data_IF_426399988240
#
_entry.id   IF_426399988240
#
_cell.length_a   1.000
_cell.length_b   1.000
_cell.length_c   1.000
_cell.angle_alpha   90.00
_cell.angle_beta   90.00
_cell.angle_gamma   90.00
#
_symmetry.space_group_name_H-M   'P 1'
#
loop_
_entity.id
_entity.type
_entity.pdbx_description
1 polymer ?
#
# COMPACT_ATOMS: atom_id res chain seq x y z
N UNK A 1 17.77 -1.47 -2.58
CA UNK A 1 17.84 -1.16 -4.08
C UNK A 1 16.46 -1.16 -4.66
N UNK A 2 16.53 0.28 -5.10
CA UNK A 2 15.36 1.21 -5.78
C UNK A 2 16.06 0.83 -7.76
N UNK A 3 15.25 0.01 -8.03
CA UNK A 3 15.90 -0.38 -9.68
C UNK A 3 15.46 0.73 -10.35
N UNK A 4 17.02 0.98 -11.03
CA UNK A 4 16.78 2.19 -11.81
C UNK A 4 16.01 1.57 -13.75
N UNK A 5 14.66 1.85 -13.60
CA UNK A 5 13.99 1.97 -14.65
C UNK A 5 13.25 2.44 -14.88
N UNK A 6 12.62 2.45 -16.37
CA UNK A 6 11.62 3.56 -16.36
C UNK A 6 10.77 3.64 -16.17
N UNK A 7 9.77 5.02 -16.09
CA UNK A 7 9.18 5.69 -15.09
C UNK A 7 7.83 5.39 -15.28
N UNK A 8 7.36 3.89 -15.20
CA UNK A 8 6.07 4.04 -15.65
C UNK A 8 5.46 4.15 -14.29
N UNK A 9 3.81 5.24 -14.92
CA UNK A 9 2.67 5.88 -14.10
C UNK A 9 2.34 4.66 -13.43
N UNK A 10 1.94 4.49 -12.21
CA UNK A 10 1.73 3.76 -11.33
C UNK A 10 0.22 3.97 -11.36
N UNK A 11 -0.83 3.12 -11.63
CA UNK A 11 -2.09 3.06 -11.95
C UNK A 11 -3.12 2.02 -11.07
N UNK A 12 -3.73 2.25 -10.19
CA UNK A 12 -4.22 1.28 -9.51
C UNK A 12 -5.51 0.39 -10.28
N UNK A 13 -6.14 -0.28 -10.28
CA UNK A 13 -7.42 -1.34 -10.95
C UNK A 13 -8.33 -0.11 -10.81
N UNK A 14 -9.20 -0.86 -11.87
CA UNK A 14 -10.51 0.45 -12.03
C UNK A 14 -11.70 -0.29 -11.32
N UNK A 15 -11.59 -0.78 -9.72
CA UNK A 15 -12.81 -1.67 -9.22
C UNK A 15 -13.32 -0.68 -8.51
N UNK A 16 -14.79 -0.66 -8.24
CA UNK A 16 -15.64 0.13 -7.25
C UNK A 16 -15.61 -0.59 -6.13
N UNK A 17 -15.43 -0.27 -4.86
CA UNK A 17 -15.64 -0.57 -3.74
C UNK A 17 -16.22 0.08 -2.57
N UNK A 18 -16.89 -0.64 -1.63
CA UNK A 18 -17.39 0.25 -0.46
C UNK A 18 -16.94 -0.70 0.69
N UNK A 19 -16.72 -0.16 1.69
CA UNK A 19 -16.21 -0.41 3.02
C UNK A 19 -17.74 -0.29 3.82
N UNK A 20 -17.87 -1.94 4.21
CA UNK A 20 -18.98 -1.93 5.49
C UNK A 20 -18.97 -2.81 6.92
N UNK A 21 -18.95 -1.40 7.63
CA UNK A 21 -18.94 -1.64 9.16
C UNK A 21 -19.62 -2.06 10.40
N UNK A 22 -19.81 -2.82 11.34
CA UNK A 22 -20.56 -2.52 12.22
C UNK A 22 -20.83 -1.59 12.79
N UNK A 23 -22.00 -1.03 13.07
CA UNK A 23 -21.59 -0.03 14.14
C UNK A 23 -21.61 -0.46 15.42
N UNK A 24 -21.79 -1.50 15.93
CA UNK A 24 -20.77 -2.10 17.16
C UNK A 24 -19.56 -2.45 16.97
N UNK A 25 -18.66 -1.94 17.39
CA UNK A 25 -17.53 -2.11 17.06
C UNK A 25 -16.49 -2.74 17.97
N UNK A 26 -17.04 -3.99 18.79
CA UNK A 26 -16.71 -5.26 19.23
C UNK A 26 -17.10 -6.35 18.72
N UNK A 27 -17.85 -6.45 17.24
CA UNK A 27 -18.00 -7.19 15.97
C UNK A 27 -16.61 -7.30 15.41
N UNK A 28 -16.16 -8.86 14.90
CA UNK A 28 -15.06 -9.47 14.14
C UNK A 28 -15.75 -9.23 13.05
N UNK A 29 -14.82 -9.24 11.81
CA UNK A 29 -15.08 -8.37 10.44
C UNK A 29 -15.53 -10.34 10.13
N UNK A 30 -15.60 -11.23 10.68
CA UNK A 30 -16.22 -12.60 9.76
C UNK A 30 -17.67 -12.35 10.50
N UNK A 31 -17.98 -12.09 11.96
CA UNK A 31 -19.38 -11.39 11.76
C UNK A 31 -20.39 -10.79 11.25
N UNK A 32 -19.72 -9.40 10.92
CA UNK A 32 -19.94 -8.72 9.62
C UNK A 32 -20.13 -9.69 8.21
N UNK A 33 -19.08 -10.11 8.15
CA UNK A 33 -19.48 -10.78 7.02
C UNK A 33 -20.62 -11.83 6.55
N UNK A 34 -20.78 -12.41 7.80
CA UNK A 34 -22.26 -13.49 7.77
C UNK A 34 -23.28 -12.59 8.08
N UNK A 35 -23.54 -11.22 8.50
CA UNK A 35 -24.54 -10.67 8.79
C UNK A 35 -24.44 -10.14 6.71
N UNK A 36 -23.31 -9.92 6.08
CA UNK A 36 -24.18 -9.17 4.79
C UNK A 36 -24.24 -10.08 4.05
N UNK A 37 -23.37 -11.55 4.17
CA UNK A 37 -23.96 -12.90 3.32
C UNK A 37 -25.10 -13.05 3.63
N UNK A 38 -26.28 -12.89 4.56
CA UNK A 38 -27.73 -13.11 4.83
C UNK A 38 -28.36 -12.29 4.25
N UNK A 39 -28.08 -11.23 3.95
CA UNK A 39 -28.69 -9.69 3.63
C UNK A 39 -28.86 -9.71 2.27
N UNK A 40 -27.10 -9.91 1.52
CA UNK A 40 -27.10 -9.35 0.01
C UNK A 40 -26.95 -11.15 -0.56
N UNK A 41 -27.58 -11.17 -1.29
CA UNK A 41 -27.53 -12.64 -2.03
C UNK A 41 -27.32 -12.24 -3.88
N UNK A 42 -26.07 -12.32 -4.06
CA UNK A 42 -25.34 -11.93 -5.29
C UNK A 42 -26.17 -12.04 -6.63
N UNK A 43 -26.82 -13.51 -6.41
CA UNK A 43 -27.58 -14.05 -7.59
C UNK A 43 -29.23 -13.15 -7.92
N UNK A 44 -29.68 -13.08 -6.48
CA UNK A 44 -30.67 -12.35 -7.05
C UNK A 44 -30.67 -10.90 -7.31
N UNK A 45 -29.68 -10.37 -6.85
CA UNK A 45 -29.52 -9.02 -7.26
C UNK A 45 -28.33 -8.59 -8.60
N UNK A 46 -28.35 -9.72 -8.98
CA UNK A 46 -27.44 -9.90 -10.15
C UNK A 46 -26.18 -8.55 -10.46
N UNK A 47 -25.44 -8.85 -9.21
CA UNK A 47 -24.56 -8.26 -8.50
C UNK A 47 -23.02 -9.28 -9.12
N UNK A 48 -22.15 -8.67 -9.45
CA UNK A 48 -20.78 -8.84 -10.34
C UNK A 48 -19.73 -8.73 -9.03
N UNK A 49 -20.12 -9.35 -7.67
CA UNK A 49 -19.09 -9.29 -6.93
C UNK A 49 -17.39 -9.73 -7.26
N UNK A 50 -16.45 -9.35 -7.33
CA UNK A 50 -15.02 -9.36 -7.79
C UNK A 50 -14.13 -10.05 -6.25
N UNK A 51 -14.52 -9.57 -5.13
CA UNK A 51 -14.04 -9.93 -3.92
C UNK A 51 -14.31 -9.02 -2.33
N UNK A 52 -14.19 -9.84 -1.59
CA UNK A 52 -14.87 -9.31 -0.32
C UNK A 52 -13.79 -9.48 0.61
N UNK A 53 -13.07 -8.78 1.31
CA UNK A 53 -11.93 -8.52 2.32
C UNK A 53 -11.81 -8.24 3.63
N UNK A 54 -11.65 -8.61 4.73
CA UNK A 54 -11.72 -8.22 6.03
C UNK A 54 -10.66 -6.61 6.15
N UNK A 55 -10.94 -5.70 7.03
CA UNK A 55 -10.18 -4.83 7.10
C UNK A 55 -10.27 -4.40 8.59
N UNK A 56 -9.93 -4.10 9.42
CA UNK A 56 -9.46 -3.04 10.73
C UNK A 56 -11.26 -2.89 11.33
N UNK A 57 -11.83 -2.65 12.63
CA UNK A 57 -12.96 -2.63 13.22
C UNK A 57 -13.67 -3.13 13.01
N UNK A 58 -13.81 -4.64 12.82
CA UNK A 58 -14.77 -5.46 12.26
C UNK A 58 -15.06 -4.89 11.09
N UNK A 59 -14.33 -4.31 9.98
CA UNK A 59 -15.00 -3.70 8.73
C UNK A 59 -14.90 -4.91 7.45
N UNK A 60 -15.62 -4.71 6.63
CA UNK A 60 -15.15 -5.28 5.50
C UNK A 60 -15.11 -4.34 4.23
N UNK A 61 -14.26 -4.79 3.18
CA UNK A 61 -14.44 -4.37 1.55
C UNK A 61 -15.01 -5.05 0.82
N UNK A 62 -16.25 -4.56 -0.20
CA UNK A 62 -16.70 -5.50 -1.22
C UNK A 62 -16.52 -4.60 -2.63
N UNK A 63 -15.91 -5.25 -3.63
CA UNK A 63 -15.24 -5.00 -4.65
C UNK A 63 -16.17 -5.30 -5.68
N UNK A 64 -16.93 -4.39 -6.19
CA UNK A 64 -17.56 -5.04 -7.81
C UNK A 64 -17.47 -4.28 -9.10
N UNK A 65 -17.78 -4.98 -10.15
CA UNK A 65 -17.35 -4.55 -11.58
C UNK A 65 -17.60 -3.57 -11.78
N UNK A 66 -18.72 -3.01 -11.27
CA UNK A 66 -19.30 -1.97 -12.08
C UNK A 66 -19.37 -0.93 -11.00
N UNK A 67 -19.55 0.63 -11.27
CA UNK A 67 -20.35 1.30 -10.20
C UNK A 67 -21.80 1.46 -10.01
N UNK A 68 -22.15 0.47 -11.20
CA UNK A 68 -23.91 0.11 -11.20
C UNK A 68 -24.19 -0.86 -10.18
N UNK A 69 -22.98 -1.49 -9.53
CA UNK A 69 -23.25 -2.77 -8.98
C UNK A 69 -22.82 -2.72 -7.48
N UNK A 70 -22.14 -1.70 -7.67
CA UNK A 70 -21.76 -0.83 -6.32
C UNK A 70 -23.44 0.07 -5.58
N UNK A 71 -23.82 0.98 -6.58
CA UNK A 71 -24.51 1.87 -6.00
C UNK A 71 -25.83 0.49 -5.94
N UNK A 72 -26.53 -0.35 -6.37
CA UNK A 72 -27.19 -1.82 -5.92
C UNK A 72 -26.87 -1.84 -4.28
N UNK A 73 -25.35 -2.19 -3.79
CA UNK A 73 -24.91 -2.72 -2.81
C UNK A 73 -25.28 -1.03 -1.66
N UNK A 74 -25.00 0.48 -1.94
CA UNK A 74 -25.33 0.79 -1.41
C UNK A 74 -26.47 1.45 -0.75
N UNK A 75 -27.71 1.02 -1.94
CA UNK A 75 -28.81 1.21 -1.97
C UNK A 75 -29.81 0.37 -1.14
N UNK A 76 -29.02 -0.67 -0.60
CA UNK A 76 -29.72 -1.96 0.19
C UNK A 76 -29.76 -1.58 1.36
N UNK A 77 -31.29 -1.03 1.77
CA UNK A 77 -31.73 -0.83 3.35
C UNK A 77 -31.45 -1.62 4.44
N UNK A 78 -31.48 -2.55 4.18
CA UNK A 78 -31.50 -3.75 4.87
C UNK A 78 -30.16 -3.85 5.36
N UNK A 79 -28.92 -3.35 5.17
CA UNK A 79 -27.85 -3.56 5.79
C UNK A 79 -27.80 -2.49 7.07
N UNK A 80 -28.52 -1.18 6.51
CA UNK A 80 -28.59 -0.06 7.34
C UNK A 80 -29.48 -0.48 9.05
N UNK A 81 -30.51 -1.70 8.68
CA UNK A 81 -31.43 -1.83 9.47
C UNK A 81 -30.88 -3.11 10.37
N UNK A 82 -29.90 -3.74 9.96
CA UNK A 82 -29.17 -4.74 10.84
C UNK A 82 -27.90 -4.26 11.44
N UNK A 83 -27.58 -2.99 11.60
CA UNK A 83 -26.98 -1.59 12.22
C UNK A 83 -25.22 -1.90 11.59
N UNK A 84 -25.58 -2.04 9.80
CA UNK A 84 -24.28 -1.96 9.34
C UNK A 84 -24.25 -0.42 8.87
N UNK A 85 -22.96 -0.20 8.81
CA UNK A 85 -22.51 1.36 8.08
C UNK A 85 -22.20 1.01 6.64
N UNK A 86 -22.39 1.97 5.23
CA UNK A 86 -22.08 1.86 4.45
C UNK A 86 -21.10 3.11 4.20
N UNK A 87 -19.66 3.01 3.93
CA UNK A 87 -19.12 4.55 3.73
C UNK A 87 -17.94 3.61 2.19
N UNK A 88 -17.78 5.00 1.74
CA UNK A 88 -16.85 5.11 0.58
C UNK A 88 -15.23 4.60 1.43
N UNK A 89 -14.31 3.70 0.73
CA UNK A 89 -13.44 3.50 1.25
C UNK A 89 -12.20 4.40 1.29
N UNK A 90 -11.57 4.80 2.69
CA UNK A 90 -11.11 6.03 2.62
C UNK A 90 -9.30 5.05 2.11
N UNK A 91 -9.21 6.11 0.89
CA UNK A 91 -8.02 5.28 0.13
C UNK A 91 -7.06 6.39 1.00
N UNK A 92 -5.53 6.15 1.05
CA UNK A 92 -4.48 6.36 1.45
C UNK A 92 -3.60 7.39 0.54
N UNK A 93 -3.03 8.64 0.85
CA UNK A 93 -2.05 9.29 0.19
C UNK A 93 -1.42 8.37 -0.53
N UNK A 94 -0.48 8.74 -1.83
CA UNK A 94 0.46 8.24 -2.21
C UNK A 94 1.62 8.60 -1.53
N UNK A 95 2.76 7.74 -2.35
CA UNK A 95 4.05 8.12 -1.79
C UNK A 95 5.03 7.50 -2.82
N UNK A 96 5.97 8.84 -2.84
CA UNK A 96 6.79 9.30 -3.92
C UNK A 96 8.21 9.02 -3.03
N UNK A 97 9.49 8.47 -3.78
CA UNK A 97 10.68 8.39 -3.38
C UNK A 97 10.98 9.74 -3.80
N UNK A 98 12.16 10.55 -3.57
CA UNK A 98 12.85 11.24 -4.37
C UNK A 98 14.18 10.69 -3.99
N UNK A 99 14.98 10.38 -4.50
CA UNK A 99 16.69 9.71 -5.08
C UNK A 99 17.56 10.70 -4.75
N UNK A 100 18.34 10.38 -3.87
CA UNK A 100 19.85 11.26 -3.99
C UNK A 100 19.65 12.86 -3.66
N UNK A 101 18.91 13.14 -2.42
CA UNK A 101 18.55 14.58 -1.80
C UNK A 101 19.50 14.66 -1.44
N UNK A 102 20.78 15.28 -1.07
CA UNK A 102 21.68 15.83 0.21
C UNK A 102 21.40 15.86 1.65
N UNK A 103 22.07 14.63 1.85
CA UNK A 103 21.77 14.70 3.63
C UNK A 103 22.11 16.12 4.44
N UNK A 104 22.50 16.87 3.89
CA UNK A 104 23.04 18.45 4.87
C UNK A 104 21.74 18.96 4.83
N UNK A 105 20.56 18.55 4.14
CA UNK A 105 19.28 19.89 3.97
C UNK A 105 18.56 19.70 4.97
N UNK A 106 18.08 20.36 5.24
CA UNK A 106 16.82 20.44 6.82
C UNK A 106 15.45 19.92 5.85
N UNK A 107 14.80 19.18 6.93
CA UNK A 107 13.52 18.44 6.12
C UNK A 107 12.42 19.80 5.44
N UNK A 108 12.37 20.76 6.01
CA UNK A 108 12.14 21.81 5.88
C UNK A 108 12.55 22.89 4.71
N UNK A 109 13.76 22.83 4.39
CA UNK A 109 14.61 23.02 3.02
C UNK A 109 14.07 22.04 1.85
N UNK A 110 13.95 21.38 1.91
CA UNK A 110 14.13 20.03 1.14
C UNK A 110 12.56 20.71 0.62
N UNK A 111 11.42 20.57 1.75
CA UNK A 111 10.04 20.61 0.92
C UNK A 111 9.31 22.20 0.46
N UNK A 112 10.73 23.18 1.23
CA UNK A 112 10.44 24.44 0.40
C UNK A 112 10.98 24.30 -1.12
N UNK A 113 12.16 23.68 -1.54
CA UNK A 113 12.22 23.52 -2.62
C UNK A 113 11.80 23.10 -3.70
N UNK A 114 11.26 21.65 -3.14
CA UNK A 114 9.90 20.91 -3.73
C UNK A 114 9.15 21.69 -4.24
N UNK A 115 8.75 22.79 -3.60
CA UNK A 115 7.61 23.51 -3.95
C UNK A 115 7.93 24.84 -4.84
N UNK A 116 8.73 25.42 -4.16
CA UNK A 116 9.90 26.44 -5.14
C UNK A 116 10.15 26.20 -6.70
N UNK A 117 11.09 25.42 -6.77
CA UNK A 117 11.69 24.96 -7.95
C UNK A 117 10.84 24.13 -8.64
N UNK A 118 10.02 23.45 -8.61
CA UNK A 118 9.29 21.74 -9.16
C UNK A 118 7.65 22.14 -9.23
N UNK A 119 7.42 23.27 -8.34
CA UNK A 119 5.43 23.29 -8.29
C UNK A 119 4.60 24.15 -8.61
N UNK A 120 5.34 25.74 -8.26
CA UNK A 120 4.84 27.01 -8.42
C UNK A 120 3.88 26.64 -9.76
N UNK A 121 5.03 27.02 -10.87
CA UNK A 121 4.29 27.18 -12.46
C UNK A 121 3.21 25.97 -12.75
N UNK A 122 3.59 24.91 -11.96
CA UNK A 122 2.32 23.72 -12.25
C UNK A 122 1.18 23.76 -11.49
N UNK A 123 1.23 24.16 -10.43
CA UNK A 123 0.04 24.33 -9.75
C UNK A 123 -0.30 25.68 -9.11
N UNK A 124 -0.41 26.43 -9.55
CA UNK A 124 -1.55 28.28 -9.60
C UNK A 124 -1.87 28.13 -8.83
N UNK A 125 -3.13 27.58 -8.45
CA UNK A 125 -3.88 27.12 -7.52
C UNK A 125 -3.64 27.05 -6.23
N UNK A 126 -2.20 26.32 -5.87
CA UNK A 126 -2.02 25.91 -4.76
C UNK A 126 -0.58 27.02 -3.90
N UNK A 127 -1.08 27.30 -2.74
CA UNK A 127 -0.53 28.11 -1.78
C UNK A 127 0.64 27.38 -1.10
N UNK A 128 1.79 27.90 -0.85
CA UNK A 128 2.88 27.38 -0.09
C UNK A 128 2.47 26.37 1.12
N UNK A 129 2.19 27.04 1.76
CA UNK A 129 1.32 27.05 3.20
C UNK A 129 0.40 26.17 2.89
N UNK A 130 -0.49 25.95 2.47
CA UNK A 130 -1.09 24.31 1.87
C UNK A 130 -0.76 23.33 1.31
N UNK A 131 0.40 23.63 0.61
CA UNK A 131 1.52 22.44 0.01
C UNK A 131 2.30 22.00 1.09
N UNK A 132 2.35 22.53 2.55
CA UNK A 132 3.55 22.27 3.52
C UNK A 132 2.88 21.66 4.07
N UNK A 133 1.28 21.87 4.62
CA UNK A 133 0.53 21.22 5.42
C UNK A 133 0.47 19.63 4.77
N UNK A 134 0.12 19.89 3.68
CA UNK A 134 -1.04 18.50 2.63
C UNK A 134 0.64 17.65 2.38
N UNK A 135 1.81 17.54 2.58
CA UNK A 135 3.04 16.95 2.23
C UNK A 135 3.51 16.07 3.63
N UNK A 136 3.85 14.77 4.02
CA UNK A 136 4.63 14.74 5.29
C UNK A 136 5.84 13.59 4.92
N UNK A 137 7.13 13.96 5.67
CA UNK A 137 8.12 12.89 5.62
C UNK A 137 8.11 11.40 6.30
N UNK A 138 7.31 10.12 5.36
CA UNK A 138 7.50 9.10 6.03
C UNK A 138 8.83 8.37 6.61
N UNK A 139 9.63 8.58 5.94
CA UNK A 139 10.63 7.87 6.21
C UNK A 139 11.77 8.27 5.70
N UNK A 140 13.26 8.22 5.71
CA UNK A 140 14.36 8.71 4.65
C UNK A 140 14.84 7.25 4.58
N UNK A 141 15.68 7.08 3.34
CA UNK A 141 16.55 5.67 3.56
C UNK A 141 17.58 5.81 2.73
N UNK A 142 18.49 5.24 3.19
CA UNK A 142 20.01 5.21 2.72
C UNK A 142 21.13 4.93 3.34
N UNK A 143 22.39 4.88 3.37
CA UNK A 143 23.73 4.65 4.07
C UNK A 143 22.97 6.04 5.46
N UNK A 144 23.72 5.50 6.85
CA UNK A 144 23.66 6.53 7.63
C UNK A 144 24.31 7.37 7.46
N UNK A 145 26.07 7.43 6.77
CA UNK A 145 26.89 8.53 6.94
C UNK A 145 27.37 8.81 5.35
N UNK A 146 26.20 8.82 4.13
CA UNK A 146 25.93 9.06 2.93
C UNK A 146 25.84 10.48 2.83
N UNK A 147 26.71 11.25 1.83
CA UNK A 147 26.60 12.50 1.66
C UNK A 147 24.55 13.01 0.94
N UNK A 148 24.13 11.67 0.58
CA UNK A 148 23.17 11.61 0.26
C UNK A 148 22.16 10.42 0.37
N UNK A 149 20.90 11.00 0.23
CA UNK A 149 19.43 9.89 1.20
C UNK A 149 18.51 10.05 0.35
N UNK A 150 17.53 8.99 0.49
CA UNK A 150 16.31 9.09 -0.76
C UNK A 150 15.14 9.28 0.89
N UNK A 151 14.41 10.26 0.25
CA UNK A 151 13.19 10.96 0.75
C UNK A 151 12.04 10.01 0.39
N UNK A 152 11.32 9.16 1.30
CA UNK A 152 10.19 8.88 1.20
C UNK A 152 8.91 9.92 1.77
N UNK A 153 8.07 10.62 0.58
CA UNK A 153 7.07 11.38 1.42
C UNK A 153 5.83 10.77 0.82
N UNK A 154 4.92 11.35 1.40
CA UNK A 154 3.33 10.95 1.37
C UNK A 154 2.63 12.30 1.10
N UNK A 155 2.37 12.11 -0.06
CA UNK A 155 1.54 13.73 -1.10
C UNK A 155 -0.34 13.38 -1.44
N UNK A 156 -0.01 14.54 -1.79
CA UNK A 156 -1.74 14.29 -2.17
C UNK A 156 -1.48 13.94 -4.10
N UNK A 157 -2.69 13.06 -4.40
CA UNK A 157 -2.90 13.03 -5.89
C UNK A 157 -2.11 13.75 -7.27
N UNK A 158 -2.71 15.20 -7.26
CA UNK A 158 -2.33 16.13 -7.82
C UNK A 158 -0.90 16.53 -7.74
N UNK A 159 -0.17 16.76 -6.26
CA UNK A 159 1.39 16.89 -6.60
C UNK A 159 1.99 15.85 -6.90
N UNK A 160 1.94 14.24 -6.48
CA UNK A 160 2.05 13.14 -7.17
C UNK A 160 2.32 13.42 -8.43
N UNK A 161 1.02 13.74 -9.19
CA UNK A 161 0.94 14.14 -10.66
C UNK A 161 2.15 14.84 -11.45
N UNK A 162 2.09 15.80 -10.78
CA UNK A 162 3.01 17.15 -11.46
C UNK A 162 4.29 16.24 -11.03
N UNK A 163 4.84 15.82 -10.09
CA UNK A 163 6.00 15.35 -9.81
C UNK A 163 6.67 14.09 -10.32
N UNK A 164 5.52 13.48 -10.34
CA UNK A 164 5.96 11.65 -10.95
C UNK A 164 6.46 12.08 -12.84
N UNK A 165 5.38 13.13 -13.66
CA UNK A 165 5.50 13.24 -14.89
C UNK A 165 7.12 14.33 -15.10
N UNK A 166 7.34 14.99 -14.43
CA UNK A 166 8.65 15.73 -14.39
C UNK A 166 9.68 14.82 -14.73
N UNK A 167 10.18 13.35 -13.88
CA UNK A 167 10.84 12.35 -13.58
C UNK A 167 11.98 12.51 -12.49
N UNK A 168 12.33 13.81 -12.59
CA UNK A 168 13.11 14.38 -11.46
C UNK A 168 12.63 16.01 -10.99
N UNK A 169 13.38 15.64 -9.63
CA UNK A 169 13.11 17.05 -8.70
C UNK A 169 14.34 17.78 -9.05
N UNK A 170 14.36 19.15 -9.02
CA UNK A 170 15.22 20.14 -8.52
C UNK A 170 14.92 20.47 -6.75
N UNK A 171 16.65 20.09 -6.10
CA UNK A 171 16.24 20.29 -4.63
C UNK A 171 17.66 21.24 -4.46
N UNK A 172 17.95 22.39 -5.03
CA UNK A 172 18.75 23.68 -5.02
C UNK A 172 19.56 23.05 -6.28
N UNK A 173 20.64 23.08 -5.94
CA UNK A 173 21.66 22.33 -7.73
C UNK A 173 21.64 21.13 -7.74
N UNK A 174 20.73 20.20 -6.69
CA UNK A 174 20.69 18.78 -7.19
C UNK A 174 19.66 18.50 -7.68
N UNK A 175 19.72 17.47 -8.93
CA UNK A 175 18.82 16.87 -9.62
C UNK A 175 18.53 15.64 -9.16
N UNK A 176 17.04 15.36 -8.47
CA UNK A 176 17.13 14.18 -7.59
C UNK A 176 15.82 13.12 -8.48
N UNK A 177 16.24 11.70 -9.40
CA UNK A 177 14.77 10.93 -9.96
C UNK A 177 13.74 11.18 -8.52
N UNK A 178 12.68 10.77 -9.46
CA UNK A 178 11.32 10.89 -8.58
C UNK A 178 10.56 9.78 -8.77
N UNK A 179 10.01 8.63 -7.69
CA UNK A 179 9.47 7.56 -8.86
C UNK A 179 8.25 7.32 -7.75
N UNK A 180 7.68 6.73 -7.97
CA UNK A 180 6.19 6.46 -7.27
C UNK A 180 6.85 4.95 -6.25
N UNK A 181 6.40 5.21 -4.65
CA UNK A 181 6.79 4.17 -3.67
C UNK A 181 6.29 2.78 -3.71
N UNK A 182 5.98 2.01 -3.86
CA UNK A 182 5.09 1.21 -3.96
C UNK A 182 5.87 0.08 -3.05
N UNK A 183 7.05 -0.21 -2.57
CA UNK A 183 7.07 -1.15 -1.94
C UNK A 183 6.59 -1.33 -0.12
N UNK A 184 6.22 -2.86 -0.55
CA UNK A 184 5.46 -3.26 0.88
C UNK A 184 6.31 -4.06 1.51
N UNK A 185 6.55 -3.59 3.05
CA UNK A 185 7.08 -4.35 3.96
C UNK A 185 7.14 -5.54 3.99
N UNK A 186 7.71 -6.62 4.44
CA UNK A 186 8.14 -7.77 4.41
C UNK A 186 8.39 -7.93 6.13
N UNK A 187 8.04 -8.65 7.15
CA UNK A 187 7.97 -9.59 8.02
C UNK A 187 9.25 -10.21 8.42
N UNK A 188 10.64 -9.55 8.83
CA UNK A 188 11.45 -10.37 8.76
C UNK A 188 11.45 -11.88 9.80
N UNK A 189 10.50 -11.60 10.50
CA UNK A 189 9.87 -12.76 11.45
C UNK A 189 9.16 -13.75 10.64
N UNK A 190 7.78 -13.47 9.85
CA UNK A 190 6.80 -14.26 9.71
C UNK A 190 6.83 -14.30 7.93
N UNK A 191 7.87 -13.91 7.37
CA UNK A 191 7.83 -13.76 6.20
C UNK A 191 6.71 -13.17 5.31
N UNK A 192 5.77 -12.36 6.16
CA UNK A 192 4.51 -12.06 5.30
C UNK A 192 4.76 -10.75 4.82
N UNK A 193 3.67 -10.23 4.48
CA UNK A 193 3.94 -8.70 3.35
C UNK A 193 2.73 -8.01 4.45
N UNK A 194 2.81 -6.26 4.39
CA UNK A 194 1.97 -5.38 5.07
C UNK A 194 2.87 -5.20 6.70
N UNK A 195 3.56 -5.93 7.02
CA UNK A 195 3.59 -5.16 8.62
C UNK A 195 5.00 -5.45 8.78
N UNK A 196 5.83 -4.71 9.68
CA UNK A 196 6.99 -4.96 10.34
C UNK A 196 7.60 -6.30 11.21
N UNK A 197 8.64 -6.77 11.72
CA UNK A 197 8.85 -7.64 12.57
C UNK A 197 8.11 -7.33 13.73
N UNK A 198 8.78 -5.79 14.42
CA UNK A 198 8.48 -5.17 15.84
C UNK A 198 7.11 -5.09 16.18
N UNK A 199 5.95 -5.38 14.75
CA UNK A 199 4.31 -5.46 15.53
C UNK A 199 4.14 -7.09 15.11
N UNK A 200 4.57 -7.67 14.62
CA UNK A 200 3.86 -9.00 14.35
C UNK A 200 4.11 -9.99 15.82
N UNK A 201 2.61 -10.24 15.31
CA UNK A 201 1.85 -10.74 16.48
C UNK A 201 2.33 -12.40 16.76
N UNK A 202 2.77 -13.06 15.52
CA UNK A 202 3.38 -14.52 15.36
C UNK A 202 4.76 -15.02 16.75
N UNK A 203 4.42 -15.89 17.69
CA UNK A 203 4.66 -16.32 18.49
C UNK A 203 7.26 -16.62 17.51
N UNK A 204 6.65 -17.91 17.08
CA UNK A 204 7.63 -18.93 16.42
C UNK A 204 8.19 -17.78 14.81
N UNK A 205 9.34 -17.43 14.92
CA UNK A 205 10.02 -17.39 13.62
C UNK A 205 9.39 -18.33 12.40
N UNK A 206 9.38 -17.65 11.44
CA UNK A 206 9.45 -18.65 10.08
C UNK A 206 10.98 -18.37 9.24
N UNK A 207 11.77 -19.42 8.74
CA UNK A 207 12.63 -19.72 8.19
C UNK A 207 12.46 -18.71 6.78
N UNK A 208 13.15 -17.96 6.43
CA UNK A 208 13.08 -17.40 4.73
C UNK A 208 13.64 -18.24 3.91
N UNK A 209 14.50 -19.21 4.16
CA UNK A 209 15.05 -20.18 3.07
C UNK A 209 14.39 -21.33 3.10
N UNK A 210 13.79 -22.10 4.03
CA UNK A 210 13.18 -23.09 3.88
C UNK A 210 11.07 -22.99 3.79
N UNK A 211 10.93 -22.32 4.61
CA UNK A 211 9.84 -21.68 5.00
C UNK A 211 9.19 -22.53 6.02
N UNK A 212 9.79 -23.40 6.80
CA UNK A 212 9.42 -23.84 8.03
C UNK A 212 8.98 -22.65 9.04
N UNK A 213 8.64 -22.99 10.41
CA UNK A 213 8.22 -22.25 11.41
C UNK A 213 9.29 -23.37 12.84
N UNK A 214 9.69 -22.10 13.47
CA UNK A 214 10.30 -22.71 14.63
C UNK A 214 11.72 -22.24 14.70
N UNK A 215 12.35 -21.65 13.63
CA UNK A 215 13.45 -21.21 13.51
C UNK A 215 14.03 -20.28 12.74
N UNK A 216 14.73 -19.57 12.86
CA UNK A 216 15.50 -17.96 11.73
C UNK A 216 16.58 -18.91 10.22
N UNK A 217 15.95 -17.81 9.54
CA UNK A 217 17.25 -18.16 8.06
C UNK A 217 18.32 -18.39 8.66
N UNK A 218 19.26 -17.97 9.59
CA UNK A 218 20.44 -18.48 10.63
C UNK A 218 20.71 -19.30 10.82
N UNK A 219 19.50 -19.76 11.11
CA UNK A 219 19.46 -21.61 12.23
C UNK A 219 18.87 -22.44 11.38
N UNK A 220 18.66 -22.18 9.69
CA UNK A 220 18.24 -23.43 9.62
C UNK A 220 19.89 -24.76 8.75
N UNK A 221 18.95 -25.68 8.68
CA UNK A 221 20.03 -26.98 9.05
C UNK A 221 19.84 -27.21 7.13
N UNK A 222 18.68 -26.59 6.54
CA UNK A 222 18.31 -27.47 5.20
C UNK A 222 19.00 -26.28 4.26
N UNK A 223 20.54 -25.50 4.23
CA UNK A 223 20.80 -24.65 3.60
C UNK A 223 21.11 -25.20 2.69
N UNK A 224 21.70 -26.14 2.32
CA UNK A 224 22.16 -26.72 1.04
C UNK A 224 21.39 -26.88 -0.03
N UNK A 225 19.86 -27.27 1.06
CA UNK A 225 19.15 -27.66 -0.22
C UNK A 225 18.73 -25.88 -1.39
N UNK A 226 17.67 -26.08 -2.35
CA UNK A 226 17.42 -25.27 -3.22
C UNK A 226 15.90 -24.31 -2.20
N UNK A 227 16.25 -22.91 -1.84
CA UNK A 227 15.30 -22.08 -1.34
C UNK A 227 13.90 -22.48 -1.56
N UNK A 228 12.86 -22.37 -0.94
CA UNK A 228 11.38 -22.38 -0.67
C UNK A 228 10.84 -20.74 -0.25
N UNK A 229 10.25 -20.39 -1.15
CA UNK A 229 9.28 -18.79 -0.22
C UNK A 229 8.68 -19.21 0.53
N UNK A 230 8.99 -18.89 1.46
CA UNK A 230 8.06 -19.43 2.70
C UNK A 230 6.64 -18.68 2.78
N UNK A 231 6.68 -17.04 2.10
CA UNK A 231 5.19 -16.69 1.78
C UNK A 231 4.55 -17.18 0.71
N UNK A 232 4.92 -17.82 0.21
CA UNK A 232 3.88 -19.10 -0.91
C UNK A 232 3.64 -19.90 -0.91
N UNK A 233 4.67 -20.82 -0.01
CA UNK A 233 4.42 -22.33 0.68
C UNK A 233 3.27 -21.84 1.35
N UNK A 234 2.93 -20.87 2.24
CA UNK A 234 1.81 -20.47 3.44
C UNK A 234 0.68 -20.36 2.49
N UNK A 235 0.82 -19.71 1.07
CA UNK A 235 -0.64 -19.62 0.44
C UNK A 235 -1.04 -20.59 -0.58
N UNK A 236 -0.03 -21.93 -0.88
CA UNK A 236 -0.36 -22.97 -1.44
C UNK A 236 0.10 -22.58 -2.93
N UNK A 237 1.27 -21.61 -3.54
CA UNK A 237 1.21 -21.37 -4.47
C UNK A 237 2.69 -21.69 -5.13
N UNK A 238 3.35 -21.52 -6.18
CA UNK A 238 4.95 -21.88 -6.52
C UNK A 238 5.36 -21.38 -5.78
N UNK A 239 6.24 -21.81 -5.22
CA UNK A 239 7.03 -21.89 -4.09
C UNK A 239 9.08 -21.82 -4.17
N UNK A 240 8.97 -22.96 -5.64
CA UNK A 240 10.37 -22.68 -6.09
C UNK A 240 11.14 -21.61 -6.46
N UNK A 241 11.45 -20.31 -5.40
CA UNK A 241 12.04 -19.60 -5.36
C UNK A 241 12.66 -18.63 -4.20
N UNK A 242 13.45 -18.25 -4.12
CA UNK A 242 13.72 -17.40 -2.67
C UNK A 242 12.59 -16.54 -1.84
N UNK A 243 12.48 -16.36 -0.60
CA UNK A 243 11.41 -15.88 0.07
C UNK A 243 11.91 -14.04 -0.17
N UNK A 244 11.04 -13.38 -0.70
CA UNK A 244 11.16 -11.91 -0.97
C UNK A 244 11.80 -11.50 -2.65
N UNK A 245 11.91 -12.95 -3.42
CA UNK A 245 12.18 -12.89 -4.85
C UNK A 245 11.45 -11.65 -5.54
N UNK A 246 12.12 -11.00 -6.36
CA UNK A 246 11.48 -9.46 -7.30
C UNK A 246 10.34 -10.57 -8.33
N UNK A 247 10.29 -11.40 -8.94
CA UNK A 247 9.39 -12.39 -9.33
C UNK A 247 8.44 -13.43 -8.49
N UNK A 248 8.44 -13.30 -7.28
CA UNK A 248 7.60 -13.91 -6.09
C UNK A 248 6.02 -13.42 -6.61
N UNK A 249 4.95 -13.90 -6.55
CA UNK A 249 3.63 -14.15 -6.83
C UNK A 249 3.08 -13.51 -5.72
N UNK A 250 3.62 -13.89 -4.25
CA UNK A 250 2.67 -13.07 -3.34
C UNK A 250 3.64 -11.64 -3.16
N UNK A 251 4.69 -11.62 -3.38
CA UNK A 251 5.02 -10.00 -3.29
C UNK A 251 4.22 -9.51 -4.74
N UNK A 252 3.91 -9.79 -5.54
CA UNK A 252 3.37 -8.59 -6.48
C UNK A 252 1.99 -8.81 -6.45
N UNK A 253 1.23 -9.73 -5.79
CA UNK A 253 0.11 -10.20 -4.96
C UNK A 253 0.18 -8.71 -4.12
N UNK A 254 1.01 -8.56 -2.78
CA UNK A 254 0.84 -7.70 -1.85
C UNK A 254 1.03 -6.31 -2.72
N UNK A 255 2.22 -6.22 -3.44
CA UNK A 255 2.48 -4.70 -4.22
C UNK A 255 1.22 -4.58 -4.66
N UNK A 256 0.29 -5.12 -5.32
CA UNK A 256 -0.99 -4.77 -6.28
C UNK A 256 -2.16 -4.57 -5.20
N UNK A 257 -2.20 -5.29 -3.86
CA UNK A 257 -3.12 -4.89 -3.10
C UNK A 257 -3.06 -3.20 -2.29
N UNK A 258 -1.27 -3.16 -1.90
CA UNK A 258 -0.94 -1.93 -1.59
C UNK A 258 -1.48 -0.61 -2.62
N UNK A 259 -1.20 -1.15 -4.08
CA UNK A 259 -1.51 -0.02 -4.72
C UNK A 259 -3.14 0.54 -5.22
N UNK A 260 -3.74 -0.82 -5.43
CA UNK A 260 -5.64 -0.20 -5.11
C UNK A 260 -5.74 0.26 -3.67
N UNK A 261 -4.67 0.52 -3.01
CA UNK A 261 -5.53 1.12 -1.21
C UNK A 261 -5.25 2.47 -1.52
N UNK A 262 -4.30 2.65 -2.57
CA UNK A 262 -3.63 4.32 -2.64
C UNK A 262 -4.42 5.14 -3.16
N UNK A 263 -4.73 6.64 -2.92
CA UNK A 263 -5.75 7.36 -4.08
C UNK A 263 -4.41 8.15 -5.03
N UNK A 264 -4.11 7.19 -6.11
CA UNK A 264 -3.11 7.67 -7.19
C UNK A 264 -4.15 9.18 -8.16
N UNK A 265 -5.50 9.22 -8.25
CA UNK A 265 -5.93 9.85 -9.08
C UNK A 265 -6.84 10.94 -8.15
N UNK A 266 -6.86 11.51 -7.03
CA UNK A 266 -7.42 12.10 -6.41
C UNK A 266 -9.42 11.92 -6.36
N UNK A 267 -9.76 10.95 -5.23
CA UNK A 267 -10.91 11.32 -4.74
C UNK A 267 -11.85 12.79 -4.09
#
# INVERSE_FOLDING_TARGET
MVKKGSNSFVRPNTFSSVAIYPRDNTKTSDETKNIVQKIVCPSEMKLKVRGVRKIGKGGLIISTETKEDLDKLKKTVQLASSGLTIDDPQKRKPRIIVLGVPASLAENEVFNCIYDQNLTDKLPTMTKEAFLTSIKLSHKSGRKDAENCNYIIEVPASIRKALIVQDRLFVNWTSCPVRDFTLVTRCYKCQQYGHAAKTCKVAAPTCGHCGEEGHTTQDCTKKADTPKCATCLRFKKPANHKTGDPECPAKKSAENRYINSIDYEGA
#
